data_IF_799063300206
#
_entry.id   IF_799063300206
#
_cell.length_a   1.000
_cell.length_b   1.000
_cell.length_c   1.000
_cell.angle_alpha   90.00
_cell.angle_beta   90.00
_cell.angle_gamma   90.00
#
_symmetry.space_group_name_H-M   'P 1'
#
loop_
_entity.id
_entity.type
_entity.pdbx_description
1 polymer ?
#
# COMPACT_ATOMS: atom_id res chain seq x y z
N UNK A 1 -13.57 18.69 10.50
CA UNK A 1 -14.51 18.00 11.34
C UNK A 1 -14.61 16.36 10.55
N UNK A 2 -13.43 15.54 11.11
CA UNK A 2 -13.45 14.03 10.50
C UNK A 2 -15.22 13.62 11.32
N UNK A 3 -15.60 12.98 10.03
CA UNK A 3 -16.88 12.02 10.04
C UNK A 3 -16.21 10.81 11.32
N UNK A 4 -17.32 10.74 12.42
CA UNK A 4 -17.01 9.28 12.54
C UNK A 4 -17.56 8.46 12.00
N UNK A 5 -16.89 7.51 11.33
CA UNK A 5 -17.84 6.23 10.58
C UNK A 5 -18.61 5.26 11.91
N UNK A 6 -19.52 5.53 12.21
CA UNK A 6 -20.48 5.90 13.26
C UNK A 6 -21.57 4.90 13.11
N UNK A 7 -21.30 3.81 11.78
CA UNK A 7 -22.00 2.76 11.54
C UNK A 7 -21.17 1.38 12.16
N UNK A 8 -22.32 1.24 13.54
CA UNK A 8 -21.96 0.06 14.23
C UNK A 8 -23.06 -1.11 13.55
N UNK A 9 -22.33 -2.34 13.24
CA UNK A 9 -23.75 -3.43 12.86
C UNK A 9 -22.96 -4.30 14.25
N UNK A 10 -24.67 -4.76 14.98
CA UNK A 10 -24.41 -5.58 15.63
C UNK A 10 -24.04 -7.23 15.22
N UNK A 11 -23.08 -7.67 15.82
CA UNK A 11 -23.06 -9.53 15.05
C UNK A 11 -24.50 -10.22 15.61
N UNK A 12 -25.37 -10.53 14.75
CA UNK A 12 -26.33 -11.24 15.04
C UNK A 12 -26.47 -12.51 15.92
N UNK A 13 -25.06 -13.15 16.02
CA UNK A 13 -24.54 -14.39 16.37
C UNK A 13 -23.75 -14.16 17.83
N UNK A 14 -23.21 -13.19 17.87
CA UNK A 14 -22.66 -12.71 19.65
C UNK A 14 -22.62 -11.60 20.23
N UNK A 15 -23.97 -11.15 19.27
CA UNK A 15 -23.98 -9.50 19.62
C UNK A 15 -22.93 -8.35 20.14
N UNK A 16 -21.76 -8.60 19.85
CA UNK A 16 -20.69 -7.60 19.78
C UNK A 16 -21.17 -6.75 18.36
N UNK A 17 -20.86 -5.23 19.38
CA UNK A 17 -20.61 -4.52 18.23
C UNK A 17 -19.40 -4.62 17.59
N UNK A 18 -19.56 -4.09 16.07
CA UNK A 18 -18.44 -3.66 15.06
C UNK A 18 -18.53 -3.05 14.65
N UNK A 19 -17.20 -1.80 14.00
CA UNK A 19 -17.20 -0.75 13.23
C UNK A 19 -17.49 -1.54 11.65
N UNK A 20 -18.67 -0.91 11.14
CA UNK A 20 -18.89 -1.10 9.88
C UNK A 20 -17.79 -1.27 8.67
N UNK A 21 -17.67 -2.42 8.27
CA UNK A 21 -16.84 -2.28 7.41
C UNK A 21 -17.23 -1.61 6.04
N UNK A 22 -15.78 -0.70 5.76
CA UNK A 22 -15.98 0.11 4.44
C UNK A 22 -16.12 -0.50 3.30
N UNK A 23 -16.79 -0.27 2.06
CA UNK A 23 -17.02 -0.28 0.71
C UNK A 23 -15.25 -1.12 0.42
N UNK A 24 -14.62 0.58 0.47
CA UNK A 24 -13.16 0.20 -0.28
C UNK A 24 -12.38 -0.84 0.69
N UNK A 25 -12.50 -1.17 2.08
CA UNK A 25 -11.93 -2.57 2.95
C UNK A 25 -12.47 -3.92 2.29
N UNK A 26 -13.93 -3.84 2.32
CA UNK A 26 -14.42 -4.88 1.43
C UNK A 26 -13.78 -5.02 -0.08
N UNK A 27 -13.65 -4.44 -0.75
CA UNK A 27 -13.40 -4.72 -2.06
C UNK A 27 -12.22 -5.25 -2.12
N UNK A 28 -11.24 -4.56 -1.11
CA UNK A 28 -10.12 -4.79 -0.93
C UNK A 28 -10.15 -6.43 -0.72
N UNK A 29 -10.79 -6.95 0.36
CA UNK A 29 -10.80 -8.38 1.02
C UNK A 29 -11.22 -9.31 -0.48
N UNK A 30 -11.56 -8.81 -1.48
CA UNK A 30 -12.39 -9.67 -1.84
C UNK A 30 -11.91 -10.03 -3.40
N UNK A 31 -11.01 -8.68 -3.65
CA UNK A 31 -9.49 -8.74 -4.71
C UNK A 31 -8.46 -9.76 -4.44
N UNK A 32 -8.93 -11.15 -5.59
CA UNK A 32 -8.12 -11.91 -5.44
C UNK A 32 -6.61 -11.63 -5.66
N UNK A 33 -6.45 -10.72 -6.13
CA UNK A 33 -4.38 -10.60 -6.56
C UNK A 33 -4.47 -9.74 -5.64
N UNK A 34 -4.50 -9.26 -4.44
CA UNK A 34 -4.51 -8.67 -3.43
C UNK A 34 -4.52 -9.80 -1.95
N UNK A 35 -4.68 -11.38 -2.39
CA UNK A 35 -4.95 -12.30 -0.94
C UNK A 35 -3.73 -12.77 -0.50
N UNK A 36 -3.48 -13.09 0.79
CA UNK A 36 -2.41 -13.49 1.62
C UNK A 36 -1.64 -14.75 0.83
N UNK A 37 -2.77 -15.58 0.29
CA UNK A 37 -1.43 -16.70 -0.77
C UNK A 37 -0.71 -15.96 -1.82
N UNK A 38 -0.81 -15.17 -2.53
CA UNK A 38 -0.20 -14.02 -3.54
C UNK A 38 0.90 -13.50 -2.33
N UNK A 39 0.76 -13.32 -0.79
CA UNK A 39 1.93 -13.05 -0.62
C UNK A 39 1.69 -11.53 0.12
N UNK A 40 0.63 -11.15 0.07
CA UNK A 40 -0.17 -9.57 0.66
C UNK A 40 -0.83 -9.80 1.45
N UNK A 41 -0.79 -8.44 2.59
CA UNK A 41 -1.11 -8.66 4.07
C UNK A 41 -1.72 -7.20 3.77
N UNK A 42 -2.82 -6.92 3.96
CA UNK A 42 -3.73 -5.87 4.10
C UNK A 42 -4.12 -5.92 5.28
N UNK A 43 -3.78 -4.71 6.27
CA UNK A 43 -4.46 -4.61 7.61
C UNK A 43 -5.16 -3.07 7.61
N UNK A 44 -6.45 -3.25 7.92
CA UNK A 44 -6.84 -1.80 8.16
C UNK A 44 -6.52 -1.33 10.05
N UNK A 45 -5.93 0.14 9.73
CA UNK A 45 -5.52 0.61 10.83
C UNK A 45 -6.94 1.64 11.34
N UNK A 46 -7.41 0.89 12.25
CA UNK A 46 -8.55 1.78 12.95
C UNK A 46 -7.81 2.94 14.19
N UNK A 47 -7.85 4.45 13.33
CA UNK A 47 -7.71 5.47 14.20
C UNK A 47 -8.46 6.63 13.65
N UNK A 48 -9.66 6.38 14.07
CA UNK A 48 -11.02 7.55 13.65
C UNK A 48 -10.96 8.42 12.41
N UNK A 49 -10.09 7.59 11.20
CA UNK A 49 -9.40 8.09 10.09
C UNK A 49 -9.38 6.51 9.34
N UNK A 50 -9.86 6.50 8.14
CA UNK A 50 -10.25 5.46 7.78
C UNK A 50 -8.42 5.35 6.61
N UNK A 51 -7.74 4.40 7.57
CA UNK A 51 -6.65 3.96 6.89
C UNK A 51 -6.10 2.31 6.82
N UNK A 52 -5.44 2.30 5.81
CA UNK A 52 -5.26 0.65 5.46
C UNK A 52 -3.70 0.84 4.88
N UNK A 53 -2.91 0.10 6.10
CA UNK A 53 -1.57 -0.79 5.37
C UNK A 53 -1.73 -1.72 4.76
N UNK A 54 -1.19 -1.50 3.58
CA UNK A 54 -0.92 -2.73 2.34
C UNK A 54 0.64 -2.63 2.84
N UNK A 55 1.30 -4.34 2.88
CA UNK A 55 2.34 -4.82 2.86
C UNK A 55 2.27 -6.06 2.31
N UNK A 56 3.32 -5.94 0.84
CA UNK A 56 3.42 -7.19 0.52
C UNK A 56 4.87 -8.09 0.37
N UNK A 57 4.37 -9.09 0.94
CA UNK A 57 5.69 -9.87 0.98
C UNK A 57 5.94 -10.89 -0.32
N UNK A 58 7.03 -10.36 -1.49
CA UNK A 58 7.62 -11.54 -2.36
C UNK A 58 7.51 -12.90 -2.06
N UNK A 59 6.46 -13.57 -2.53
CA UNK A 59 5.87 -15.21 -2.97
C UNK A 59 6.88 -15.61 -3.72
N UNK A 60 7.87 -16.49 -3.29
CA UNK A 60 8.96 -17.51 -4.25
C UNK A 60 10.14 -17.53 -3.74
N UNK A 61 9.78 -18.48 -2.20
CA UNK A 61 10.50 -18.65 -1.14
C UNK A 61 10.86 -17.90 -0.06
N UNK A 62 11.31 -16.77 -0.35
CA UNK A 62 12.79 -15.97 0.48
C UNK A 62 12.17 -14.93 1.42
N UNK A 63 10.95 -14.33 1.35
CA UNK A 63 10.63 -13.16 2.06
C UNK A 63 11.59 -12.25 2.36
N UNK A 64 12.92 -12.00 1.77
CA UNK A 64 14.08 -11.02 1.93
C UNK A 64 13.82 -9.33 1.55
N UNK A 65 13.00 -9.34 1.03
CA UNK A 65 12.12 -8.03 0.18
C UNK A 65 11.21 -7.68 0.83
N UNK A 66 10.34 -7.10 1.33
CA UNK A 66 9.20 -6.85 1.77
C UNK A 66 8.97 -5.17 1.66
N UNK A 67 7.67 -4.93 0.97
CA UNK A 67 7.33 -3.44 0.67
C UNK A 67 6.15 -3.14 1.65
N UNK A 68 6.22 -1.98 2.06
CA UNK A 68 5.21 -1.39 2.90
C UNK A 68 4.89 -0.39 2.08
N UNK A 69 3.03 0.20 2.27
CA UNK A 69 2.79 1.68 2.28
C UNK A 69 1.74 1.60 3.23
N UNK A 70 1.32 2.69 3.62
CA UNK A 70 -0.13 3.65 4.86
C UNK A 70 -0.98 4.27 3.61
N UNK A 71 -1.91 3.92 3.32
CA UNK A 71 -3.16 4.65 2.58
C UNK A 71 -3.97 4.99 3.44
N UNK A 72 -4.66 6.77 3.35
CA UNK A 72 -5.21 7.33 4.03
C UNK A 72 -6.76 7.40 2.89
N UNK A 73 -7.62 6.87 3.37
CA UNK A 73 -8.53 6.89 2.08
C UNK A 73 -9.77 7.49 2.63
N UNK A 74 -10.04 8.76 1.67
CA UNK A 74 -10.97 9.87 1.61
C UNK A 74 -12.43 9.48 0.10
N UNK A 75 -13.53 9.31 1.17
CA UNK A 75 -14.80 9.21 0.24
C UNK A 75 -15.14 9.96 -0.08
N UNK A 76 -16.47 9.83 -1.29
CA UNK A 76 -17.37 11.13 -1.30
C UNK A 76 -16.62 12.48 -1.41
N UNK A 77 -15.73 12.19 -2.35
CA UNK A 77 -15.29 13.82 -2.57
C UNK A 77 -14.38 14.48 -1.44
N UNK A 78 -14.52 13.87 -0.53
CA UNK A 78 -13.85 14.10 0.71
C UNK A 78 -12.35 14.33 1.02
N UNK A 79 -11.79 15.52 1.19
CA UNK A 79 -10.10 16.35 1.30
C UNK A 79 -9.41 16.18 2.72
N UNK A 80 -8.44 16.14 2.59
CA UNK A 80 -7.64 16.09 3.85
C UNK A 80 -7.81 17.44 4.80
N UNK A 81 -8.19 17.45 5.91
CA UNK A 81 -8.23 18.78 6.50
C UNK A 81 -6.74 19.40 6.86
N UNK A 82 -6.34 20.57 7.15
CA UNK A 82 -5.15 20.65 7.36
C UNK A 82 -4.23 20.38 8.55
N UNK A 83 -5.02 19.82 9.45
CA UNK A 83 -4.09 19.52 10.55
C UNK A 83 -3.98 17.49 10.29
N UNK A 84 -4.90 16.80 9.45
CA UNK A 84 -4.79 15.34 8.79
C UNK A 84 -3.39 15.43 8.04
N UNK A 85 -3.32 16.86 7.04
CA UNK A 85 -2.56 17.01 5.84
C UNK A 85 -0.67 17.25 6.18
N UNK A 86 -0.94 17.89 7.70
CA UNK A 86 0.45 17.79 8.11
C UNK A 86 0.94 17.07 9.01
N UNK A 87 -0.09 15.93 9.94
CA UNK A 87 0.00 14.90 10.08
C UNK A 87 0.51 13.54 9.49
N UNK A 88 0.11 13.63 8.12
CA UNK A 88 0.67 12.62 7.33
C UNK A 88 1.70 12.91 6.74
N UNK A 89 2.15 14.35 6.33
CA UNK A 89 3.20 14.69 6.19
C UNK A 89 4.81 14.54 7.00
N UNK A 90 4.34 14.56 8.38
CA UNK A 90 5.23 13.95 9.45
C UNK A 90 5.54 12.63 9.35
N UNK A 91 4.32 11.89 9.45
CA UNK A 91 4.86 10.32 9.63
C UNK A 91 4.97 9.93 8.48
N UNK A 92 5.18 10.34 7.26
CA UNK A 92 6.27 10.50 6.19
C UNK A 92 7.54 10.38 6.17
N UNK A 93 8.06 11.65 6.66
CA UNK A 93 8.91 12.32 6.91
C UNK A 93 9.69 10.91 8.09
N UNK A 94 9.22 10.11 8.34
CA UNK A 94 9.48 8.98 10.07
C UNK A 94 9.40 7.83 9.37
N UNK A 95 8.47 7.70 8.22
CA UNK A 95 8.65 5.83 8.08
C UNK A 95 8.90 5.42 6.52
N UNK A 96 9.02 6.78 5.85
CA UNK A 96 9.54 6.53 4.09
C UNK A 96 11.08 6.08 4.19
N UNK A 97 11.41 5.37 3.25
CA UNK A 97 12.63 4.53 3.44
C UNK A 97 12.52 4.68 1.72
N UNK A 98 13.16 5.78 1.03
CA UNK A 98 13.21 6.19 -0.19
C UNK A 98 14.84 5.81 -0.97
N UNK A 99 15.48 5.35 -0.12
CA UNK A 99 17.10 4.72 -0.56
C UNK A 99 17.37 4.26 -1.90
N UNK A 100 16.45 3.49 -1.70
CA UNK A 100 16.20 2.43 -3.11
C UNK A 100 14.78 2.93 -4.51
N UNK A 101 14.53 3.47 -4.11
CA UNK A 101 13.10 3.90 -5.07
C UNK A 101 13.54 4.79 -6.40
N UNK A 102 13.04 5.33 -7.52
CA UNK A 102 13.56 6.12 -8.44
C UNK A 102 13.16 7.42 -7.86
N UNK A 103 12.96 8.06 -6.67
CA UNK A 103 12.63 9.65 -6.00
C UNK A 103 13.47 9.72 -5.12
N UNK A 104 14.45 8.80 -4.84
CA UNK A 104 15.91 8.68 -3.79
C UNK A 104 16.41 10.15 -3.41
N UNK A 105 16.70 11.11 -4.40
CA UNK A 105 17.20 12.37 -4.49
C UNK A 105 16.08 13.44 -4.00
N UNK A 106 15.23 13.50 -3.64
CA UNK A 106 14.08 14.33 -3.46
C UNK A 106 14.36 14.71 -2.01
N UNK A 107 15.40 15.63 -1.23
CA UNK A 107 16.07 15.87 -0.24
C UNK A 107 14.63 16.48 1.04
N UNK A 108 13.71 16.68 0.39
CA UNK A 108 12.39 17.19 1.31
C UNK A 108 11.08 16.13 1.93
N UNK A 109 11.73 15.06 1.48
CA UNK A 109 10.70 14.11 1.40
C UNK A 109 11.07 12.78 2.26
N UNK A 110 12.64 13.23 2.81
CA UNK A 110 13.47 11.73 3.46
C UNK A 110 12.75 11.37 4.63
N UNK A 111 12.07 10.64 4.75
CA UNK A 111 12.73 9.39 5.86
C UNK A 111 14.06 8.76 6.53
N UNK A 112 14.45 8.64 7.52
CA UNK A 112 15.34 7.98 7.48
C UNK A 112 15.00 6.16 8.49
N UNK A 113 14.07 5.80 7.86
CA UNK A 113 13.01 4.36 8.87
C UNK A 113 14.50 3.36 8.44
N UNK A 114 14.43 2.63 8.99
CA UNK A 114 15.42 1.21 8.95
C UNK A 114 15.31 0.80 7.62
N UNK A 115 16.17 0.30 6.94
CA UNK A 115 16.08 -0.32 5.63
C UNK A 115 16.21 -1.97 6.10
N UNK A 116 16.89 -2.35 7.52
CA UNK A 116 16.60 -3.42 7.83
C UNK A 116 15.58 -3.84 9.07
N UNK A 117 14.83 -4.59 9.06
CA UNK A 117 13.94 -4.82 10.19
C UNK A 117 13.64 -6.58 10.51
N UNK A 118 13.33 -7.20 11.58
CA UNK A 118 13.93 -8.55 12.04
C UNK A 118 12.20 -8.93 12.33
N UNK A 119 12.14 -9.83 10.97
CA UNK A 119 11.44 -10.21 10.61
C UNK A 119 10.79 -12.17 11.74
N UNK A 120 9.69 -11.42 12.83
CA UNK A 120 9.33 -12.35 13.48
C UNK A 120 9.30 -13.70 12.66
N UNK A 121 8.57 -13.91 11.55
CA UNK A 121 7.93 -15.13 10.77
C UNK A 121 9.55 -16.05 10.34
N UNK A 122 10.24 -15.28 9.83
CA UNK A 122 12.08 -15.26 9.46
C UNK A 122 13.17 -16.13 10.25
N UNK A 123 12.93 -14.93 11.51
CA UNK A 123 13.79 -14.92 12.34
C UNK A 123 15.03 -14.06 12.38
N UNK A 124 15.45 -13.54 11.39
CA UNK A 124 16.48 -12.75 10.61
C UNK A 124 15.80 -11.32 10.41
N UNK A 125 16.86 -10.61 10.06
CA UNK A 125 16.82 -9.31 9.28
C UNK A 125 16.72 -9.30 7.92
N UNK A 126 15.26 -8.68 7.86
CA UNK A 126 14.97 -8.75 5.96
C UNK A 126 15.10 -6.72 5.80
N UNK A 127 14.94 -6.77 4.28
CA UNK A 127 15.04 -5.46 4.01
C UNK A 127 13.24 -5.31 3.77
N UNK A 128 13.53 -3.82 4.18
CA UNK A 128 12.00 -3.01 3.79
C UNK A 128 12.21 -1.75 3.39
N UNK A 129 10.85 -2.07 2.19
CA UNK A 129 10.62 -0.99 1.13
C UNK A 129 9.39 -0.46 2.00
N UNK A 130 9.55 0.77 2.78
CA UNK A 130 8.30 2.02 3.55
C UNK A 130 8.58 2.87 2.16
N UNK A 131 7.26 2.91 1.29
CA UNK A 131 6.90 3.66 0.25
C UNK A 131 6.16 4.98 0.95
N UNK A 132 5.84 4.90 1.92
CA UNK A 132 5.13 6.07 2.75
C UNK A 132 3.72 6.20 2.93
N UNK A 133 3.48 6.61 3.70
CA UNK A 133 2.15 7.59 3.45
C UNK A 133 1.60 8.44 2.58
N UNK A 134 0.24 7.82 1.46
CA UNK A 134 -0.75 8.27 0.36
C UNK A 134 -1.56 8.36 0.67
N UNK A 135 -2.53 9.19 0.14
CA UNK A 135 -3.40 10.05 0.07
C UNK A 135 -4.44 8.97 -0.92
N UNK A 136 -5.47 8.39 -1.09
CA UNK A 136 -6.86 7.86 -1.74
C UNK A 136 -7.99 8.27 -1.99
N UNK A 137 -8.23 8.93 -2.83
CA UNK A 137 -9.20 9.74 -2.98
C UNK A 137 -10.76 9.06 -3.94
N UNK A 138 -11.71 8.78 -3.60
CA UNK A 138 -13.25 8.39 -4.26
C UNK A 138 -14.18 9.33 -4.31
N UNK A 139 -15.09 9.58 -5.91
CA UNK A 139 -16.04 10.25 -5.88
C UNK A 139 -17.36 9.93 -5.01
N UNK A 140 -16.98 8.41 -5.00
CA UNK A 140 -18.08 7.87 -3.91
C UNK A 140 -17.35 7.00 -2.82
N UNK A 141 -17.75 5.94 -2.70
CA UNK A 141 -17.14 4.94 -1.62
C UNK A 141 -16.22 4.15 -2.04
N UNK A 142 -16.08 3.45 -3.19
CA UNK A 142 -14.98 2.66 -3.90
C UNK A 142 -14.50 3.38 -5.28
N UNK A 143 -13.34 2.13 -5.61
CA UNK A 143 -13.28 2.20 -7.16
C UNK A 143 -14.10 1.37 -8.12
N UNK A 144 -15.16 1.15 -7.39
CA UNK A 144 -16.28 -0.10 -8.47
C UNK A 144 -17.19 0.92 -8.62
N UNK A 145 -17.41 1.93 -7.64
CA UNK A 145 -18.73 3.18 -7.76
C UNK A 145 -18.44 4.18 -8.12
N UNK A 146 -17.40 4.19 -8.30
CA UNK A 146 -16.49 6.27 -8.31
C UNK A 146 -16.63 6.48 -9.45
N UNK A 147 -17.12 7.57 -9.96
CA UNK A 147 -16.66 8.17 -11.47
C UNK A 147 -15.32 8.78 -11.74
N UNK A 148 -14.81 8.36 -10.27
CA UNK A 148 -13.22 9.15 -10.16
C UNK A 148 -12.73 8.65 -9.38
N UNK A 149 -11.17 8.63 -9.28
CA UNK A 149 -10.47 7.78 -8.52
C UNK A 149 -8.99 8.89 -8.56
N UNK A 150 -8.37 9.30 -7.18
CA UNK A 150 -7.27 10.21 -7.22
C UNK A 150 -6.17 9.59 -6.40
N UNK A 151 -5.14 9.81 -6.63
CA UNK A 151 -3.64 8.80 -5.79
C UNK A 151 -2.80 10.46 -5.28
N UNK A 152 -2.85 11.01 -4.41
CA UNK A 152 -2.35 12.02 -4.11
C UNK A 152 -2.29 13.26 -5.05
N UNK A 153 -3.44 13.18 -5.26
CA UNK A 153 -4.08 14.29 -6.29
C UNK A 153 -3.79 14.29 -7.52
N UNK A 154 -3.21 13.21 -7.66
CA UNK A 154 -3.20 12.97 -9.55
C UNK A 154 -4.32 11.55 -9.83
N UNK A 155 -5.09 12.47 -10.96
CA UNK A 155 -6.33 11.13 -11.24
C UNK A 155 -5.65 10.14 -12.09
N UNK A 156 -5.91 9.17 -11.75
CA UNK A 156 -6.13 7.45 -11.83
C UNK A 156 -7.15 6.45 -12.14
N UNK A 157 -6.59 5.90 -12.82
CA UNK A 157 -7.91 4.07 -13.58
C UNK A 157 -8.24 3.11 -12.32
N UNK A 158 -9.11 2.97 -11.95
CA UNK A 158 -8.56 1.44 -10.87
C UNK A 158 -7.82 0.47 -11.20
N UNK A 159 -7.43 0.20 -12.78
CA UNK A 159 -6.19 -0.72 -13.40
C UNK A 159 -5.13 -0.12 -12.80
N UNK A 160 -4.51 0.96 -12.83
CA UNK A 160 -3.53 1.60 -12.08
C UNK A 160 -3.69 1.56 -10.42
N UNK A 161 -5.00 1.41 -10.15
CA UNK A 161 -5.06 1.83 -8.54
C UNK A 161 -4.29 0.00 -8.31
N UNK A 162 -4.63 -0.63 -8.64
CA UNK A 162 -4.52 -2.25 -8.57
C UNK A 162 -3.47 -2.30 -8.55
N UNK A 163 -2.63 -1.76 -9.53
CA UNK A 163 -1.47 -1.73 -9.57
C UNK A 163 -0.44 -1.19 -8.44
N UNK A 164 -0.93 -0.22 -8.04
CA UNK A 164 -0.16 0.67 -7.17
C UNK A 164 -0.05 -0.45 -5.67
N UNK A 165 -1.67 -1.14 -5.27
CA UNK A 165 -1.57 -1.76 -4.56
C UNK A 165 -0.94 -2.95 -4.44
N UNK A 166 -0.51 -3.64 -5.89
CA UNK A 166 -0.05 -4.66 -5.98
C UNK A 166 1.87 -4.12 -5.95
N UNK A 167 1.87 -2.84 -5.83
CA UNK A 167 3.72 -2.44 -5.86
C UNK A 167 3.75 -2.85 -7.28
N UNK A 168 3.26 -3.02 -8.29
CA UNK A 168 3.96 -3.25 -9.90
C UNK A 168 4.43 -2.03 -9.91
N UNK A 169 3.74 -0.94 -9.64
CA UNK A 169 4.43 0.64 -10.27
C UNK A 169 4.83 1.23 -9.11
N UNK A 170 5.54 2.46 -9.03
CA UNK A 170 5.96 3.07 -7.73
C UNK A 170 4.93 4.24 -7.40
N UNK A 171 4.67 4.34 -6.22
CA UNK A 171 3.35 4.97 -5.85
C UNK A 171 4.19 7.07 -5.69
N UNK A 172 4.76 6.99 -6.12
CA UNK A 172 5.01 8.63 -6.58
C UNK A 172 5.34 9.02 -8.15
N UNK A 173 5.77 8.02 -8.69
CA UNK A 173 6.24 8.21 -9.96
C UNK A 173 5.15 7.45 -11.15
N UNK A 174 4.19 6.53 -10.51
CA UNK A 174 3.68 5.77 -11.40
C UNK A 174 4.09 5.32 -12.57
N UNK A 175 5.59 4.98 -12.37
CA UNK A 175 6.43 4.10 -13.23
C UNK A 175 6.51 2.77 -12.71
N UNK A 176 6.86 1.70 -13.87
CA UNK A 176 7.31 0.44 -13.25
C UNK A 176 8.07 -0.01 -12.55
N UNK A 177 7.88 -0.16 -11.22
CA UNK A 177 8.80 -1.01 -10.21
C UNK A 177 10.29 -1.98 -10.52
N UNK A 178 11.42 -2.26 -10.91
CA UNK A 178 12.42 -2.97 -10.75
C UNK A 178 11.83 -4.21 -9.62
N UNK A 179 11.41 -5.22 -9.56
CA UNK A 179 10.90 -5.89 -8.76
C UNK A 179 12.44 -6.95 -8.78
N UNK A 180 13.18 -6.79 -9.37
CA UNK A 180 14.76 -7.45 -9.46
C UNK A 180 15.85 -7.54 -8.10
N UNK A 181 15.88 -8.12 -7.57
CA UNK A 181 16.79 -8.29 -6.15
C UNK A 181 18.20 -7.53 -7.04
N UNK A 182 18.27 -6.23 -6.80
CA UNK A 182 19.51 -5.83 -7.51
C UNK A 182 20.93 -6.45 -6.51
N UNK A 183 21.21 -6.94 -5.80
CA UNK A 183 21.81 -7.41 -5.05
C UNK A 183 21.99 -9.40 -5.79
N UNK A 184 21.12 -9.83 -6.68
CA UNK A 184 21.34 -11.45 -7.36
C UNK A 184 22.25 -11.56 -8.71
N UNK A 185 22.38 -9.82 -8.93
CA UNK A 185 22.73 -9.73 -10.51
C UNK A 185 24.54 -10.05 -10.17
N UNK A 186 25.42 -10.43 -9.63
CA UNK A 186 26.73 -11.10 -10.21
C UNK A 186 26.77 -12.91 -10.59
N UNK A 187 25.63 -13.37 -10.40
CA UNK A 187 26.09 -14.78 -10.76
C UNK A 187 24.85 -16.26 -11.21
N UNK A 188 23.90 -15.19 -11.92
CA UNK A 188 23.03 -15.69 -12.97
C UNK A 188 23.22 -15.49 -14.66
N UNK A 189 24.35 -15.42 -14.99
CA UNK A 189 24.49 -15.52 -16.69
C UNK A 189 24.20 -17.20 -16.92
N UNK A 190 23.33 -18.18 -17.02
CA UNK A 190 22.55 -18.42 -17.59
C UNK A 190 20.98 -19.04 -17.23
N UNK A 191 20.71 -19.71 -18.64
CA UNK A 191 19.12 -20.19 -18.70
C UNK A 191 18.38 -18.97 -18.36
N UNK A 192 17.04 -18.75 -19.13
CA UNK A 192 15.96 -18.91 -19.68
C UNK A 192 16.14 -18.57 -21.09
N UNK A 193 15.07 -19.60 -21.85
CA UNK A 193 14.94 -20.29 -23.37
C UNK A 193 14.23 -18.82 -24.05
N UNK A 194 14.62 -18.49 -24.93
CA UNK A 194 13.84 -18.06 -25.79
C UNK A 194 12.76 -17.99 -26.28
N UNK A 195 11.45 -17.54 -26.25
CA UNK A 195 9.94 -17.57 -26.33
C UNK A 195 10.07 -17.32 -27.69
N UNK A 196 10.08 -18.76 -28.90
CA UNK A 196 10.12 -18.04 -30.26
C UNK A 196 8.42 -17.85 -30.24
N UNK A 197 8.12 -16.53 -31.19
CA UNK A 197 6.71 -16.33 -31.66
C UNK A 197 6.01 -17.48 -32.38
N UNK A 198 4.75 -18.07 -32.30
CA UNK A 198 4.14 -18.58 -33.19
C UNK A 198 2.82 -17.19 -33.41
#
# INVERSE_FOLDING_TARGET
MTRVFGQTVTCPKCHHIHTAETQFSRDVRNEQSLDSNFGYGVADIDCDSQRIIIHKFKCGGSREIQAMMDIEVKTRGADLSESERDTLHMRNQVIRNRRQTPTKEKRFESGRAPLKVFSLKNKKNVFLRHFGVHVLRFSHTSWTDSEWIEWDKQRIGSTALLSLLRFEIDADTMQRMDGRPHHLSKDRSQEFPEFKKI
#
